data_IF_500919302907
#
_entry.id   IF_500919302907
#
_cell.length_a   1.000
_cell.length_b   1.000
_cell.length_c   1.000
_cell.angle_alpha   90.00
_cell.angle_beta   90.00
_cell.angle_gamma   90.00
#
_symmetry.space_group_name_H-M   'P 1'
#
loop_
_entity.id
_entity.type
_entity.pdbx_description
1 polymer ?
#
# COMPACT_ATOMS: atom_id res chain seq x y z
N UNK A 1 -3.13 1.38 23.32
CA UNK A 1 -3.25 0.58 24.05
C UNK A 1 -4.28 -0.30 22.74
N UNK A 2 -3.61 -1.58 22.67
CA UNK A 2 -4.94 -2.30 22.02
C UNK A 2 -6.37 -2.59 22.43
N UNK A 3 -7.34 -2.56 23.00
CA UNK A 3 -8.25 -3.10 23.60
C UNK A 3 -8.66 -4.74 22.97
N UNK A 4 -8.08 -5.74 23.67
CA UNK A 4 -8.52 -6.96 23.58
C UNK A 4 -7.21 -7.86 23.13
N UNK A 5 -7.07 -9.27 22.86
CA UNK A 5 -6.46 -10.15 22.78
C UNK A 5 -6.83 -10.69 21.58
N UNK A 6 -5.82 -11.24 20.27
CA UNK A 6 -6.49 -12.14 19.72
C UNK A 6 -6.75 -13.44 19.89
N UNK A 7 -8.68 -13.55 19.35
CA UNK A 7 -8.79 -14.93 19.92
C UNK A 7 -7.89 -16.05 18.93
N UNK A 8 -8.07 -17.46 19.57
CA UNK A 8 -7.88 -18.32 18.26
C UNK A 8 -8.00 -18.78 17.23
N UNK A 9 -9.88 -18.54 16.87
CA UNK A 9 -10.58 -17.89 15.65
C UNK A 9 -8.83 -16.73 14.59
N UNK A 10 -8.59 -16.21 15.32
CA UNK A 10 -7.55 -15.17 14.54
C UNK A 10 -6.35 -16.12 14.17
N UNK A 11 -6.18 -16.97 14.77
CA UNK A 11 -4.96 -17.60 14.42
C UNK A 11 -5.32 -18.46 13.29
N UNK A 12 -6.58 -19.51 13.63
CA UNK A 12 -6.77 -20.35 12.85
C UNK A 12 -6.96 -19.34 11.27
N UNK A 13 -7.97 -18.72 11.54
CA UNK A 13 -8.35 -18.17 9.78
C UNK A 13 -7.19 -17.93 8.82
N UNK A 14 -5.85 -17.10 9.66
CA UNK A 14 -4.06 -17.25 9.07
C UNK A 14 -4.03 -18.45 8.53
N UNK A 15 -4.05 -19.85 9.41
CA UNK A 15 -3.72 -21.22 8.37
C UNK A 15 -4.66 -21.64 7.79
N UNK A 16 -5.96 -21.46 7.90
CA UNK A 16 -7.06 -21.97 6.79
C UNK A 16 -7.37 -21.24 6.27
N UNK A 17 -6.01 -19.91 5.84
CA UNK A 17 -6.21 -19.37 3.95
C UNK A 17 -5.32 -20.70 3.33
N UNK A 18 -4.61 -21.08 4.29
CA UNK A 18 -3.38 -22.02 3.38
C UNK A 18 -4.67 -23.12 2.71
N UNK A 19 -5.53 -23.53 2.82
CA UNK A 19 -5.85 -24.79 2.33
C UNK A 19 -6.96 -23.84 1.50
N UNK A 20 -7.93 -22.79 1.68
CA UNK A 20 -8.73 -22.21 0.99
C UNK A 20 -7.91 -20.84 -0.17
N UNK A 21 -6.70 -20.92 -0.26
CA UNK A 21 -6.35 -20.27 -1.53
C UNK A 21 -5.66 -21.76 -2.36
N UNK A 22 -5.26 -22.79 -2.24
CA UNK A 22 -4.84 -23.85 -2.70
C UNK A 22 -6.36 -24.54 -3.28
N UNK A 23 -7.54 -24.55 -2.74
CA UNK A 23 -8.92 -24.55 -3.17
C UNK A 23 -9.31 -23.57 -4.74
N UNK A 24 -9.00 -22.13 -3.90
CA UNK A 24 -9.22 -21.50 -5.28
C UNK A 24 -8.71 -21.98 -6.14
N UNK A 25 -7.28 -22.23 -6.66
CA UNK A 25 -6.32 -22.64 -7.68
C UNK A 25 -6.85 -24.15 -8.14
N UNK A 26 -7.05 -24.69 -7.00
CA UNK A 26 -7.81 -26.29 -7.59
C UNK A 26 -8.76 -25.86 -8.34
N UNK A 27 -9.98 -25.36 -8.08
CA UNK A 27 -11.51 -25.08 -9.05
C UNK A 27 -11.28 -23.99 -9.62
N UNK A 28 -10.28 -22.78 -9.57
CA UNK A 28 -10.22 -21.86 -10.93
C UNK A 28 -9.66 -21.63 -11.53
N UNK A 29 -9.77 -20.62 -12.79
CA UNK A 29 -8.31 -20.49 -13.05
C UNK A 29 -7.34 -20.19 -13.02
N UNK A 30 -6.31 -19.87 -13.20
CA UNK A 30 -5.15 -19.56 -12.40
C UNK A 30 -5.28 -17.85 -12.12
N UNK A 31 -5.47 -17.21 -13.11
CA UNK A 31 -5.83 -15.09 -13.01
C UNK A 31 -6.64 -15.22 -12.24
N UNK A 32 -8.21 -16.30 -12.29
CA UNK A 32 -9.04 -15.77 -10.88
C UNK A 32 -8.89 -16.42 -9.58
N UNK A 33 -8.63 -17.44 -9.50
CA UNK A 33 -7.65 -17.84 -8.26
C UNK A 33 -6.52 -16.66 -7.48
N UNK A 34 -6.12 -16.77 -8.40
CA UNK A 34 -4.84 -15.25 -7.84
C UNK A 34 -5.66 -14.48 -7.25
N UNK A 35 -6.72 -13.88 -8.70
CA UNK A 35 -7.41 -12.22 -7.67
C UNK A 35 -7.72 -12.72 -6.34
N UNK A 36 -8.94 -13.80 -6.20
CA UNK A 36 -9.59 -14.44 -4.95
C UNK A 36 -8.58 -14.25 -3.71
N UNK A 37 -7.55 -15.39 -4.23
CA UNK A 37 -6.23 -15.25 -3.28
C UNK A 37 -5.82 -13.71 -2.32
N UNK A 38 -5.29 -13.15 -3.46
CA UNK A 38 -4.98 -11.50 -3.38
C UNK A 38 -5.99 -10.86 -2.59
N UNK A 39 -6.72 -10.88 -3.46
CA UNK A 39 -7.85 -9.74 -2.60
C UNK A 39 -8.83 -10.74 -1.19
N UNK A 40 -8.76 -11.82 -0.97
CA UNK A 40 -9.33 -12.56 0.00
C UNK A 40 -8.64 -12.69 0.95
N UNK A 41 -7.06 -12.48 1.07
CA UNK A 41 -6.05 -12.33 2.22
C UNK A 41 -5.78 -11.02 2.50
N UNK A 42 -5.64 -10.05 1.75
CA UNK A 42 -5.82 -9.14 2.18
C UNK A 42 -6.48 -8.13 2.63
N UNK A 43 -7.88 -8.47 2.42
CA UNK A 43 -9.32 -7.70 2.74
C UNK A 43 -9.80 -8.91 3.95
N UNK A 44 -9.74 -10.12 4.15
CA UNK A 44 -10.46 -10.70 5.04
C UNK A 44 -9.70 -11.13 6.29
N UNK A 45 -8.46 -11.57 5.94
CA UNK A 45 -7.26 -12.17 7.05
C UNK A 45 -7.31 -11.07 7.92
N UNK A 46 -6.97 -11.46 9.49
CA UNK A 46 -7.00 -10.46 10.72
C UNK A 46 -5.56 -9.67 10.94
N UNK A 47 -6.05 -8.60 10.75
CA UNK A 47 -4.71 -7.47 10.52
C UNK A 47 -4.09 -6.97 12.00
N UNK A 48 -2.75 -6.96 11.89
CA UNK A 48 -1.65 -7.08 13.12
C UNK A 48 -1.60 -7.96 13.42
N UNK A 49 -1.74 -9.01 13.54
CA UNK A 49 -1.49 -10.59 13.85
C UNK A 49 -0.48 -11.07 12.98
N UNK A 50 0.53 -11.18 13.68
CA UNK A 50 1.93 -11.93 13.35
C UNK A 50 2.12 -13.22 14.15
N UNK A 51 2.52 -14.15 13.86
CA UNK A 51 3.07 -15.32 14.46
C UNK A 51 4.71 -15.15 14.28
N UNK A 52 5.50 -15.54 14.99
CA UNK A 52 7.11 -15.00 14.81
C UNK A 52 7.82 -16.56 15.43
N UNK A 53 8.04 -17.31 13.92
CA UNK A 53 8.77 -18.29 14.13
C UNK A 53 10.15 -18.32 14.21
N UNK A 54 10.59 -19.00 15.30
CA UNK A 54 11.98 -18.86 15.41
C UNK A 54 13.20 -18.85 13.81
N UNK A 55 13.69 -18.05 13.79
CA UNK A 55 14.76 -17.67 12.44
C UNK A 55 14.25 -17.40 11.17
N UNK A 56 13.09 -17.24 11.15
CA UNK A 56 12.20 -16.49 9.69
C UNK A 56 11.51 -15.47 10.14
N UNK A 57 11.40 -14.82 9.16
CA UNK A 57 10.40 -13.38 9.40
C UNK A 57 8.87 -13.91 9.77
N UNK A 58 8.17 -12.96 10.31
CA UNK A 58 6.66 -13.27 10.91
C UNK A 58 5.58 -13.51 10.13
N UNK A 59 5.29 -14.40 10.11
CA UNK A 59 4.28 -14.61 9.12
C UNK A 59 3.03 -13.93 9.77
N UNK A 60 2.58 -13.06 9.08
CA UNK A 60 1.47 -12.23 8.86
C UNK A 60 0.14 -12.28 7.37
N UNK A 61 -0.64 -11.60 7.38
CA UNK A 61 -1.50 -11.68 6.19
C UNK A 61 -0.74 -11.39 5.68
N UNK A 62 0.41 -10.22 4.81
CA UNK A 62 0.80 -9.79 3.96
C UNK A 62 1.73 -11.31 3.23
N UNK A 63 2.43 -11.57 4.04
CA UNK A 63 3.39 -12.73 3.68
C UNK A 63 2.52 -14.02 3.41
N UNK A 64 1.75 -14.97 4.22
CA UNK A 64 0.98 -15.57 3.78
C UNK A 64 0.29 -15.32 2.68
N UNK A 65 -0.69 -14.47 2.31
CA UNK A 65 -0.97 -14.15 0.94
C UNK A 65 -0.67 -14.31 0.06
N UNK A 66 0.87 -13.34 0.03
CA UNK A 66 1.55 -13.45 -1.61
C UNK A 66 2.46 -15.22 -1.53
N UNK A 67 2.51 -15.14 -0.42
CA UNK A 67 3.66 -17.01 -0.58
C UNK A 67 2.41 -17.84 -0.95
N UNK A 68 1.13 -17.82 -0.83
CA UNK A 68 0.53 -18.72 -1.51
C UNK A 68 -0.17 -18.49 -2.77
N UNK A 69 -0.45 -17.13 -2.55
CA UNK A 69 -0.57 -16.39 -4.16
C UNK A 69 0.89 -17.17 -5.03
N UNK A 70 1.69 -17.33 -4.90
CA UNK A 70 3.25 -17.40 -5.70
C UNK A 70 2.79 -19.10 -5.68
N UNK A 71 3.20 -19.47 -4.66
CA UNK A 71 2.80 -21.23 -4.97
C UNK A 71 1.88 -21.51 -5.65
N UNK A 72 0.49 -21.19 -5.72
CA UNK A 72 -0.87 -21.15 -6.73
C UNK A 72 -0.33 -20.96 -8.13
N UNK A 73 0.69 -19.93 -8.44
CA UNK A 73 1.00 -19.63 -9.57
C UNK A 73 2.11 -20.56 -10.13
N UNK A 74 3.23 -21.35 -9.48
CA UNK A 74 4.01 -22.08 -9.67
C UNK A 74 3.18 -23.69 -9.88
N UNK A 75 2.17 -23.88 -9.13
CA UNK A 75 1.41 -25.06 -9.21
C UNK A 75 0.55 -24.85 -10.88
N UNK A 76 -0.36 -24.03 -11.14
CA UNK A 76 -1.22 -23.88 -12.06
C UNK A 76 -0.70 -23.02 -13.56
N UNK A 77 0.71 -22.45 -12.85
CA UNK A 77 0.90 -21.25 -14.32
C UNK A 77 2.59 -21.41 -14.34
N UNK A 78 2.99 -22.13 -13.76
CA UNK A 78 4.48 -21.50 -14.06
C UNK A 78 4.79 -21.83 -15.14
N UNK A 79 4.14 -22.03 -16.75
CA UNK A 79 4.79 -21.27 -18.23
C UNK A 79 5.20 -19.93 -18.15
N UNK A 80 3.69 -19.48 -17.56
CA UNK A 80 3.54 -17.99 -16.98
C UNK A 80 4.89 -16.89 -16.18
N UNK A 81 5.17 -17.82 -15.14
CA UNK A 81 6.01 -17.28 -14.12
C UNK A 81 7.46 -17.24 -15.14
N UNK A 82 7.78 -18.35 -15.51
CA UNK A 82 8.96 -18.42 -16.93
C UNK A 82 9.11 -16.90 -17.65
N UNK A 83 7.97 -17.01 -18.22
CA UNK A 83 8.10 -16.03 -19.58
C UNK A 83 8.39 -14.47 -18.44
N UNK A 84 7.69 -14.44 -17.54
CA UNK A 84 8.35 -13.36 -16.74
C UNK A 84 9.30 -12.63 -16.25
N UNK A 85 10.04 -13.74 -16.92
CA UNK A 85 11.74 -14.18 -17.21
C UNK A 85 12.02 -12.95 -15.19
N UNK A 86 12.23 -13.62 -14.21
CA UNK A 86 12.32 -13.12 -12.85
C UNK A 86 13.64 -12.57 -12.90
N UNK A 87 14.24 -11.33 -11.88
CA UNK A 87 15.58 -10.92 -12.19
C UNK A 87 15.88 -10.12 -13.41
N UNK A 88 15.08 -9.84 -14.10
CA UNK A 88 15.58 -9.35 -15.29
C UNK A 88 14.38 -7.75 -15.50
N UNK A 89 15.25 -6.79 -16.72
CA UNK A 89 14.87 -5.42 -16.52
C UNK A 89 13.92 -4.91 -15.25
N UNK A 90 12.95 -4.40 -14.72
CA UNK A 90 12.16 -3.60 -14.55
C UNK A 90 12.94 -4.37 -12.38
N UNK A 91 12.95 -5.97 -12.48
CA UNK A 91 12.89 -6.83 -11.15
C UNK A 91 14.96 -6.06 -10.73
N UNK A 92 15.45 -5.66 -11.79
CA UNK A 92 16.90 -4.88 -11.12
C UNK A 92 16.44 -4.32 -10.11
N UNK A 93 15.00 -3.59 -9.63
CA UNK A 93 15.17 -2.47 -8.70
C UNK A 93 14.55 -3.43 -7.47
N UNK A 94 14.66 -4.68 -7.43
CA UNK A 94 14.45 -5.45 -6.20
C UNK A 94 15.62 -6.03 -5.96
N UNK A 95 16.72 -6.25 -7.01
CA UNK A 95 18.09 -6.88 -7.11
C UNK A 95 18.68 -5.39 -6.12
N UNK A 96 18.24 -4.12 -6.64
CA UNK A 96 18.87 -3.12 -6.08
C UNK A 96 18.72 -2.80 -4.00
N UNK A 97 17.19 -3.49 -3.99
CA UNK A 97 16.62 -3.57 -2.85
C UNK A 97 17.59 -4.53 -2.00
N UNK A 98 17.65 -5.75 -2.49
CA UNK A 98 18.15 -6.67 -1.68
C UNK A 98 19.61 -5.97 -1.24
N UNK A 99 20.41 -5.76 -1.87
CA UNK A 99 21.80 -4.94 -2.38
C UNK A 99 22.04 -4.10 -1.13
N UNK A 100 20.87 -3.11 -1.57
CA UNK A 100 20.39 -2.27 0.00
C UNK A 100 20.76 -2.74 0.98
N UNK A 101 19.87 -3.63 1.60
CA UNK A 101 20.12 -4.22 2.50
C UNK A 101 21.19 -5.02 3.78
N UNK A 102 21.80 -5.22 2.39
CA UNK A 102 23.35 -6.20 2.81
C UNK A 102 23.90 -4.47 3.47
N UNK A 103 23.93 -2.94 2.32
CA UNK A 103 24.81 -1.88 2.63
C UNK A 103 24.11 -1.35 3.46
N UNK A 104 22.85 -1.27 4.18
CA UNK A 104 22.08 -1.12 5.45
C UNK A 104 22.94 -1.65 6.72
N UNK A 105 22.75 -2.82 6.85
CA UNK A 105 23.47 -3.65 7.92
C UNK A 105 25.11 -3.57 7.88
N UNK A 106 25.26 -3.34 7.10
CA UNK A 106 27.25 -3.34 7.00
C UNK A 106 27.37 -1.90 7.43
N UNK A 107 26.54 -0.58 7.05
CA UNK A 107 26.94 1.10 7.55
C UNK A 107 26.25 1.47 9.19
N UNK A 108 25.40 0.09 9.46
CA UNK A 108 24.95 0.14 10.76
C UNK A 108 25.58 -0.97 11.77
N UNK A 109 26.53 -0.93 11.88
CA UNK A 109 27.26 -2.25 12.79
C UNK A 109 27.45 -1.85 14.39
N UNK A 110 26.67 -0.51 14.78
CA UNK A 110 27.35 -0.05 15.86
C UNK A 110 26.02 0.27 16.55
N UNK A 111 25.59 -0.07 17.84
CA UNK A 111 24.58 0.45 18.88
C UNK A 111 24.30 2.17 19.15
N UNK A 112 23.20 2.21 18.91
CA UNK A 112 22.80 3.71 19.12
C UNK A 112 22.40 3.90 20.39
N UNK A 113 22.79 4.81 21.25
CA UNK A 113 22.43 5.46 22.65
C UNK A 113 21.87 6.04 22.72
N UNK A 114 20.84 6.42 22.93
CA UNK A 114 19.75 7.79 23.54
C UNK A 114 19.17 8.10 24.59
N UNK A 115 19.73 8.36 25.70
CA UNK A 115 19.35 8.48 27.06
C UNK A 115 19.80 6.77 27.67
N UNK A 116 18.89 6.55 28.36
CA UNK A 116 18.70 5.21 29.00
C UNK A 116 18.72 4.38 27.81
N UNK A 117 18.08 4.31 26.86
CA UNK A 117 17.79 3.67 25.74
C UNK A 117 19.22 2.77 24.59
N UNK A 118 18.99 1.70 24.47
CA UNK A 118 20.18 1.32 23.64
C UNK A 118 19.62 0.42 22.85
N UNK A 119 19.69 1.00 21.26
CA UNK A 119 18.97 0.11 20.45
C UNK A 119 20.41 -0.64 19.64
N UNK A 120 19.80 -1.93 19.02
CA UNK A 120 20.74 -2.99 19.12
C UNK A 120 21.63 -2.57 17.23
N UNK A 121 22.89 -2.70 17.27
CA UNK A 121 23.39 -2.36 15.85
C UNK A 121 22.79 -3.74 15.08
N UNK A 122 23.27 -3.51 13.76
CA UNK A 122 22.17 -4.27 12.50
C UNK A 122 23.88 -5.20 12.29
N UNK A 123 23.21 -6.66 12.05
CA UNK A 123 24.01 -8.13 11.73
C UNK A 123 23.85 -8.39 10.10
N UNK A 124 24.40 -8.90 9.22
CA UNK A 124 24.44 -9.67 8.32
C UNK A 124 22.81 -10.59 8.31
N UNK A 125 22.58 -11.16 9.69
CA UNK A 125 21.47 -11.98 9.81
C UNK A 125 20.04 -10.92 9.59
N UNK A 126 20.36 -9.30 9.90
CA UNK A 126 19.09 -8.58 10.01
C UNK A 126 18.52 -8.20 8.73
N UNK A 127 20.08 -8.75 7.54
CA UNK A 127 19.49 -8.21 5.74
C UNK A 127 19.51 -9.02 5.68
N UNK A 128 19.09 -10.78 6.07
CA UNK A 128 18.78 -11.55 5.20
C UNK A 128 17.65 -11.99 5.84
N UNK A 129 17.21 -11.56 6.89
CA UNK A 129 15.91 -11.58 7.72
C UNK A 129 14.86 -10.57 6.62
N UNK A 130 15.47 -9.46 6.67
CA UNK A 130 14.93 -8.30 6.07
C UNK A 130 14.55 -8.14 4.73
N UNK A 131 15.73 -9.31 3.96
CA UNK A 131 15.72 -9.78 2.48
C UNK A 131 14.40 -10.32 2.33
N UNK A 132 14.65 -11.95 3.16
CA UNK A 132 13.44 -12.99 3.12
C UNK A 132 11.88 -11.64 3.13
N UNK A 133 11.75 -10.78 4.13
CA UNK A 133 10.22 -10.13 4.41
C UNK A 133 10.04 -9.35 2.95
N UNK A 134 11.16 -8.24 2.55
CA UNK A 134 11.21 -7.92 1.00
C UNK A 134 10.64 -8.62 -0.14
N UNK A 135 11.22 -9.83 0.12
CA UNK A 135 10.33 -10.72 -1.38
C UNK A 135 9.29 -11.49 -0.82
N UNK A 136 9.11 -11.82 0.12
CA UNK A 136 7.25 -11.94 0.86
C UNK A 136 6.27 -10.57 0.43
N UNK A 137 6.92 -9.11 0.92
CA UNK A 137 5.82 -8.48 0.75
C UNK A 137 5.89 -7.71 -0.46
N UNK A 138 7.15 -7.41 -1.13
CA UNK A 138 6.87 -6.80 -2.21
C UNK A 138 7.42 -7.52 -3.64
N UNK A 139 8.43 -8.44 -3.43
CA UNK A 139 8.67 -9.28 -4.57
C UNK A 139 8.18 -9.82 -5.23
N UNK A 140 7.27 -11.09 -4.28
CA UNK A 140 6.01 -12.16 -4.74
C UNK A 140 4.54 -11.67 -5.23
N UNK A 141 4.60 -10.62 -4.74
CA UNK A 141 2.96 -9.92 -5.31
C UNK A 141 3.20 -9.21 -6.64
N UNK A 142 4.41 -8.63 -7.08
CA UNK A 142 4.83 -7.87 -8.35
C UNK A 142 4.96 -8.69 -9.30
N UNK A 143 5.97 -9.90 -8.73
CA UNK A 143 5.67 -11.29 -9.85
C UNK A 143 4.79 -11.89 -10.06
N UNK A 144 4.32 -12.17 -9.15
CA UNK A 144 2.85 -13.06 -9.31
C UNK A 144 1.82 -11.88 -10.45
N UNK A 145 1.68 -10.68 -10.10
CA UNK A 145 0.70 -9.80 -10.93
C UNK A 145 1.72 -9.32 -12.20
N UNK A 146 2.90 -9.17 -12.40
CA UNK A 146 3.60 -9.51 -13.63
C UNK A 146 2.97 -10.88 -14.75
N UNK A 147 3.42 -11.45 -13.83
CA UNK A 147 3.11 -12.65 -14.76
C UNK A 147 1.90 -13.49 -15.12
N UNK A 148 0.37 -12.96 -14.19
CA UNK A 148 -1.04 -13.40 -14.39
C UNK A 148 -1.47 -12.32 -15.14
N UNK A 149 -1.60 -11.09 -15.16
CA UNK A 149 -1.95 -10.23 -15.57
C UNK A 149 -1.58 -9.71 -16.97
N UNK A 150 -1.25 -10.57 -17.85
CA UNK A 150 -0.55 -10.46 -19.14
C UNK A 150 -1.72 -10.23 -20.38
N UNK A 151 -2.79 -11.09 -20.29
CA UNK A 151 -3.69 -10.87 -21.45
C UNK A 151 -4.71 -9.95 -20.76
N UNK A 152 -5.93 -9.81 -22.55
CA UNK A 152 -6.75 -8.88 -22.09
C UNK A 152 -7.89 -8.96 -21.12
N UNK A 153 -8.36 -10.75 -21.10
CA UNK A 153 -9.05 -11.55 -20.19
C UNK A 153 -8.88 -11.10 -18.49
N UNK A 154 -7.29 -11.29 -18.38
CA UNK A 154 -6.86 -11.15 -16.88
C UNK A 154 -6.96 -9.61 -16.68
N UNK A 155 -6.65 -8.98 -17.47
CA UNK A 155 -6.69 -6.92 -16.62
C UNK A 155 -8.38 -7.05 -16.41
N UNK A 156 -9.10 -7.60 -17.28
CA UNK A 156 -11.04 -7.89 -16.85
C UNK A 156 -11.05 -8.63 -15.34
N UNK A 157 -10.50 -9.66 -15.45
CA UNK A 157 -10.43 -10.51 -14.43
C UNK A 157 -10.16 -9.70 -12.96
N UNK A 158 -9.08 -8.63 -13.12
CA UNK A 158 -8.55 -8.12 -11.82
C UNK A 158 -9.73 -7.06 -12.04
N UNK A 159 -9.87 -6.05 -12.48
CA UNK A 159 -10.53 -5.21 -12.53
C UNK A 159 -12.21 -5.76 -11.60
N UNK A 160 -12.65 -6.95 -12.26
CA UNK A 160 -13.74 -7.29 -11.94
C UNK A 160 -13.88 -8.16 -10.82
N UNK A 161 -12.53 -8.62 -9.87
CA UNK A 161 -12.57 -8.81 -8.61
C UNK A 161 -12.17 -7.54 -7.97
N UNK A 162 -11.68 -6.90 -8.20
CA UNK A 162 -12.12 -4.91 -7.03
C UNK A 162 -13.74 -4.49 -7.27
N UNK A 163 -14.33 -4.83 -8.45
CA UNK A 163 -15.26 -4.52 -8.42
C UNK A 163 -16.59 -5.31 -7.38
N UNK A 164 -16.16 -6.94 -7.41
CA UNK A 164 -17.02 -7.86 -6.59
C UNK A 164 -16.39 -7.30 -5.23
N UNK A 165 -14.89 -7.42 -4.65
CA UNK A 165 -15.05 -7.47 -3.30
C UNK A 165 -15.35 -5.98 -3.26
N UNK A 166 -14.99 -5.05 -3.73
CA UNK A 166 -15.71 -3.42 -3.36
C UNK A 166 -17.20 -3.63 -2.90
N UNK A 167 -17.97 -4.12 -3.69
CA UNK A 167 -19.74 -4.61 -3.10
C UNK A 167 -19.35 -5.12 -1.85
N UNK A 168 -18.81 -6.21 -2.06
CA UNK A 168 -18.64 -7.04 -0.49
C UNK A 168 -18.38 -6.24 0.67
N UNK A 169 -17.35 -5.62 0.47
CA UNK A 169 -16.66 -4.18 1.66
C UNK A 169 -17.90 -3.65 1.58
N UNK A 170 -18.59 -2.63 0.81
CA UNK A 170 -19.14 -1.93 1.02
C UNK A 170 -20.22 -1.95 1.90
N UNK A 171 -20.93 -3.24 1.62
CA UNK A 171 -22.03 -3.73 2.99
C UNK A 171 -21.24 -3.99 4.15
N UNK A 172 -20.00 -4.64 4.37
CA UNK A 172 -18.96 -4.40 5.45
C UNK A 172 -19.47 -2.98 6.26
N UNK A 173 -18.68 -1.97 5.13
CA UNK A 173 -18.75 -0.49 5.60
C UNK A 173 -19.62 -0.08 6.02
N UNK A 174 -21.20 0.07 5.49
CA UNK A 174 -22.19 0.49 6.04
C UNK A 174 -22.60 -0.27 7.36
N UNK A 175 -22.67 -1.63 7.98
CA UNK A 175 -23.03 -2.35 9.13
C UNK A 175 -21.68 -1.06 10.37
N UNK A 176 -20.28 -0.91 9.86
CA UNK A 176 -19.43 -0.09 10.74
C UNK A 176 -20.18 1.25 10.71
N UNK A 177 -20.60 1.87 9.75
CA UNK A 177 -21.17 3.51 9.62
C UNK A 177 -22.04 3.15 10.53
N UNK A 178 -22.98 2.16 10.95
CA UNK A 178 -24.31 2.59 11.24
C UNK A 178 -23.65 2.35 12.99
N UNK A 179 -23.31 1.02 13.22
CA UNK A 179 -23.05 0.08 14.15
C UNK A 179 -21.87 0.64 15.24
N UNK A 180 -20.65 0.55 14.61
CA UNK A 180 -19.67 1.18 15.24
C UNK A 180 -18.64 -0.03 14.10
N UNK A 181 -16.96 0.88 14.50
CA UNK A 181 -16.05 0.33 13.48
C UNK A 181 -15.75 -1.27 14.54
N UNK A 182 -16.55 -2.44 14.50
CA UNK A 182 -16.49 -3.43 15.78
C UNK A 182 -16.30 -4.70 15.04
N UNK A 183 -16.72 -4.86 13.67
CA UNK A 183 -16.38 -6.29 12.78
C UNK A 183 -15.22 -6.57 12.99
N UNK A 184 -13.56 -6.55 12.89
CA UNK A 184 -12.47 -7.17 13.32
C UNK A 184 -12.62 -7.55 14.84
N UNK A 185 -13.13 -6.72 15.88
CA UNK A 185 -12.91 -7.04 17.58
C UNK A 185 -13.93 -8.09 17.41
N UNK A 186 -15.18 -8.27 16.91
CA UNK A 186 -16.12 -9.43 17.18
C UNK A 186 -15.70 -10.99 16.36
N UNK A 187 -15.23 -10.31 15.18
CA UNK A 187 -14.09 -11.83 14.93
C UNK A 187 -13.26 -12.13 15.33
N UNK A 188 -12.22 -11.36 15.25
CA UNK A 188 -10.73 -11.71 15.52
C UNK A 188 -10.12 -11.48 17.05
N UNK A 189 -11.67 -10.94 17.86
CA UNK A 189 -11.12 -10.71 19.80
C UNK A 189 -10.70 -9.18 19.48
N UNK A 190 -10.34 -8.38 18.80
CA UNK A 190 -9.06 -7.26 19.11
C UNK A 190 -9.43 -6.26 18.30
N UNK A 191 -9.07 -4.85 18.38
CA UNK A 191 -8.89 -3.58 18.12
C UNK A 191 -7.56 -3.88 17.33
N UNK A 192 -7.93 -3.79 15.38
CA UNK A 192 -6.11 -3.16 14.88
C UNK A 192 -5.97 -2.12 14.82
N UNK A 193 -6.39 -1.24 15.65
CA UNK A 193 -5.75 0.25 16.11
C UNK A 193 -6.51 1.27 17.08
N UNK A 194 -6.06 1.78 17.52
CA UNK A 194 -6.69 2.47 18.57
C UNK A 194 -8.68 3.63 18.21
N UNK A 195 -8.82 3.19 18.84
CA UNK A 195 -10.74 3.63 18.88
C UNK A 195 -10.79 4.97 18.04
N UNK A 196 -10.13 5.24 18.64
CA UNK A 196 -10.19 7.31 18.67
C UNK A 196 -9.97 7.77 16.92
N UNK A 197 -9.16 6.91 16.33
CA UNK A 197 -8.57 7.27 15.08
C UNK A 197 -10.00 6.90 13.45
N UNK A 198 -10.82 5.89 14.59
CA UNK A 198 -12.24 5.62 13.74
C UNK A 198 -13.38 6.99 14.24
N UNK A 199 -13.31 7.95 14.69
CA UNK A 199 -14.33 8.68 15.11
C UNK A 199 -14.00 9.94 13.88
N UNK A 200 -14.78 10.19 13.08
CA UNK A 200 -14.63 11.51 11.83
C UNK A 200 -15.78 11.84 11.44
N UNK A 201 -15.51 13.32 11.69
CA UNK A 201 -17.01 14.23 11.59
C UNK A 201 -18.03 13.54 12.20
N UNK A 202 -18.10 13.88 13.54
CA UNK A 202 -19.46 13.20 14.16
C UNK A 202 -19.89 11.88 14.24
N UNK A 203 -19.10 11.37 13.55
CA UNK A 203 -19.84 9.23 13.22
C UNK A 203 -18.59 8.83 13.18
N UNK A 204 -19.30 7.39 12.43
CA UNK A 204 -17.92 6.47 12.58
C UNK A 204 -17.11 6.59 11.15
N UNK A 205 -16.32 6.31 11.29
CA UNK A 205 -15.50 5.52 9.37
C UNK A 205 -15.08 3.86 9.83
N UNK A 206 -15.17 3.28 8.95
CA UNK A 206 -15.35 1.58 8.84
C UNK A 206 -14.08 1.18 8.83
N UNK A 207 -13.25 0.42 9.20
CA UNK A 207 -12.10 0.16 9.23
C UNK A 207 -11.93 -1.61 8.90
N UNK A 208 -13.11 -2.32 9.22
CA UNK A 208 -13.51 -3.42 8.51
C UNK A 208 -12.27 -4.45 9.13
N UNK A 209 -11.47 -5.07 8.09
CA UNK A 209 -10.27 -6.02 8.23
C UNK A 209 -9.00 -5.43 7.72
N UNK A 210 -8.67 -3.84 7.36
CA UNK A 210 -8.03 -3.17 7.21
C UNK A 210 -7.18 -2.31 8.36
N UNK A 211 -6.01 -2.02 8.21
CA UNK A 211 -5.36 -1.15 8.79
C UNK A 211 -6.41 -0.10 10.16
N UNK A 212 -6.95 0.63 9.19
CA UNK A 212 -7.27 1.76 9.08
C UNK A 212 -8.26 2.56 8.04
N UNK A 213 -9.31 3.26 8.55
CA UNK A 213 -9.91 3.81 7.24
C UNK A 213 -10.12 4.46 6.46
N UNK A 214 -8.28 4.87 6.46
CA UNK A 214 -7.86 5.54 5.02
C UNK A 214 -7.80 4.09 4.34
N UNK A 215 -7.26 3.10 4.37
CA UNK A 215 -7.07 1.98 3.72
C UNK A 215 -8.50 1.53 3.14
N UNK A 216 -9.51 1.94 3.91
CA UNK A 216 -10.64 1.14 3.22
C UNK A 216 -11.16 2.06 2.40
N UNK A 217 -11.13 3.52 2.99
CA UNK A 217 -11.89 4.47 1.89
C UNK A 217 -10.21 4.65 0.54
N UNK A 218 -9.45 4.13 0.54
CA UNK A 218 -8.72 4.16 -0.81
C UNK A 218 -9.12 2.87 -1.98
N UNK A 219 -9.42 1.80 -1.37
CA UNK A 219 -9.87 0.42 -1.59
C UNK A 219 -11.43 0.97 -2.18
N UNK A 220 -12.43 1.71 -1.62
CA UNK A 220 -13.69 1.91 -2.14
C UNK A 220 -13.30 2.61 -3.63
N UNK A 221 -12.47 3.65 -3.47
CA UNK A 221 -11.65 4.49 -4.62
C UNK A 221 -11.24 3.75 -5.79
N UNK A 222 -10.68 2.51 -5.33
CA UNK A 222 -10.30 1.36 -6.60
C UNK A 222 -10.89 0.91 -7.28
N UNK A 223 -12.28 0.25 -6.58
CA UNK A 223 -12.95 -0.33 -6.65
C UNK A 223 -14.34 0.38 -7.34
N UNK A 224 -14.32 1.45 -6.72
CA UNK A 224 -15.47 2.83 -7.84
C UNK A 224 -14.87 3.20 -9.13
N UNK A 225 -13.36 3.35 -9.65
CA UNK A 225 -12.56 3.33 -10.56
C UNK A 225 -12.59 2.17 -11.43
N UNK A 226 -12.27 1.06 -10.95
CA UNK A 226 -13.02 -0.21 -12.00
C UNK A 226 -14.50 -0.37 -11.87
N UNK A 227 -15.18 0.17 -11.15
CA UNK A 227 -16.89 -0.27 -11.42
C UNK A 227 -16.80 0.86 -12.72
N UNK A 228 -16.49 1.83 -12.50
CA UNK A 228 -16.93 3.25 -14.14
C UNK A 228 -16.16 2.68 -15.35
N UNK A 229 -14.56 1.95 -15.37
CA UNK A 229 -14.21 1.75 -16.37
C UNK A 229 -14.95 0.29 -17.23
N UNK A 230 -15.46 -0.55 -15.97
CA UNK A 230 -15.80 -1.65 -16.38
C UNK A 230 -17.62 -1.12 -16.87
N UNK A 231 -18.34 -0.28 -16.49
CA UNK A 231 -19.50 -0.07 -16.88
C UNK A 231 -19.37 0.51 -18.36
N UNK A 232 -18.49 1.27 -18.52
CA UNK A 232 -18.25 2.26 -19.87
C UNK A 232 -17.60 1.09 -20.74
N UNK A 233 -17.53 -0.27 -20.44
CA UNK A 233 -17.88 -1.44 -21.62
C UNK A 233 -18.87 -2.11 -21.67
N UNK A 234 -19.80 -2.02 -21.06
CA UNK A 234 -20.96 -2.76 -20.58
C UNK A 234 -21.16 -3.82 -19.76
N UNK A 235 -20.34 -4.12 -18.90
CA UNK A 235 -19.57 -5.26 -17.87
C UNK A 235 -20.84 -4.84 -16.27
N UNK A 236 -20.65 -3.96 -15.78
CA UNK A 236 -20.94 -3.73 -15.34
C UNK A 236 -21.98 -2.37 -15.29
N UNK A 237 -23.12 -2.34 -14.15
CA UNK A 237 -24.45 -2.07 -14.53
C UNK A 237 -24.19 -0.40 -13.38
N UNK A 238 -25.13 0.85 -13.83
CA UNK A 238 -24.57 2.21 -13.27
C UNK A 238 -25.02 2.16 -11.73
N UNK A 239 -25.97 1.51 -11.65
CA UNK A 239 -26.60 1.16 -10.14
C UNK A 239 -25.13 0.51 -9.28
N UNK A 240 -24.06 -0.02 -9.70
CA UNK A 240 -23.11 -0.37 -8.58
C UNK A 240 -22.05 0.65 -8.73
N UNK A 241 -21.79 1.32 -9.76
CA UNK A 241 -20.78 2.57 -10.14
C UNK A 241 -21.62 3.49 -8.90
N UNK A 242 -22.57 3.97 -8.98
CA UNK A 242 -23.51 5.03 -7.93
C UNK A 242 -23.47 4.50 -5.97
N UNK A 243 -23.59 3.08 -6.48
CA UNK A 243 -23.41 2.72 -4.74
C UNK A 243 -21.88 2.54 -4.29
N UNK A 244 -20.88 2.27 -5.06
CA UNK A 244 -19.71 1.96 -4.58
C UNK A 244 -19.43 4.13 -4.16
N UNK A 245 -19.72 4.53 -5.17
CA UNK A 245 -19.57 6.13 -4.70
C UNK A 245 -20.03 6.51 -3.35
N UNK A 246 -21.34 6.21 -3.58
CA UNK A 246 -22.00 6.56 -2.52
C UNK A 246 -21.17 5.91 -1.07
N UNK A 247 -20.64 4.68 -1.10
CA UNK A 247 -19.87 4.55 0.23
C UNK A 247 -18.78 4.66 0.33
N UNK A 248 -18.04 5.11 -0.62
CA UNK A 248 -16.83 5.92 -0.84
C UNK A 248 -17.09 7.13 0.09
N UNK A 249 -17.85 7.85 -0.35
CA UNK A 249 -18.50 9.20 0.55
C UNK A 249 -18.46 8.57 2.15
N UNK A 250 -19.19 7.77 2.19
CA UNK A 250 -19.85 7.51 3.49
C UNK A 250 -18.43 6.98 4.52
N UNK A 251 -17.58 6.23 4.26
CA UNK A 251 -16.18 6.44 4.60
C UNK A 251 -15.79 7.36 5.06
N UNK A 252 -15.63 8.63 4.90
CA UNK A 252 -15.29 9.75 5.53
C UNK A 252 -13.65 9.54 5.44
N UNK A 253 -13.03 9.29 4.72
CA UNK A 253 -11.82 9.38 3.90
C UNK A 253 -11.68 11.07 3.53
N UNK A 254 -10.75 11.98 3.90
CA UNK A 254 -10.76 13.38 2.85
C UNK A 254 -9.77 12.95 2.34
N UNK A 255 -8.56 11.99 2.07
CA UNK A 255 -7.53 12.30 1.06
C UNK A 255 -8.43 11.32 0.21
N UNK A 256 -9.22 9.81 0.24
CA UNK A 256 -9.76 9.39 -0.84
C UNK A 256 -11.52 10.05 -1.39
N UNK A 257 -11.66 10.91 -0.60
CA UNK A 257 -12.53 11.78 -1.40
C UNK A 257 -12.31 13.05 -2.40
N UNK A 258 -10.49 13.63 -1.79
CA UNK A 258 -10.01 14.65 -2.68
C UNK A 258 -9.57 13.94 -3.61
N UNK A 259 -9.44 12.74 -3.97
CA UNK A 259 -8.62 12.06 -5.11
C UNK A 259 -9.99 11.87 -6.08
N UNK A 260 -10.84 11.52 -5.39
CA UNK A 260 -12.45 10.67 -6.10
C UNK A 260 -12.61 11.97 -6.60
N UNK A 261 -12.89 13.42 -6.60
CA UNK A 261 -13.31 14.54 -6.70
C UNK A 261 -12.46 15.08 -8.42
N UNK A 262 -11.20 14.44 -8.26
CA UNK A 262 -10.44 15.29 -9.14
C UNK A 262 -10.35 13.98 -10.32
N UNK A 263 -10.59 12.65 -9.94
CA UNK A 263 -9.91 11.49 -10.69
C UNK A 263 -11.53 10.63 -11.19
N UNK A 264 -12.48 10.79 -10.25
CA UNK A 264 -13.72 10.02 -11.06
C UNK A 264 -14.34 10.73 -12.36
N UNK A 265 -14.54 11.81 -12.66
CA UNK A 265 -14.96 12.77 -13.52
C UNK A 265 -14.35 12.33 -14.53
N UNK A 266 -12.59 12.50 -14.65
CA UNK A 266 -11.44 12.24 -15.54
C UNK A 266 -12.25 11.00 -15.85
N UNK A 267 -12.22 9.58 -15.52
CA UNK A 267 -12.03 8.49 -15.39
C UNK A 267 -13.62 8.27 -16.21
N UNK A 268 -15.12 9.21 -15.77
CA UNK A 268 -16.02 8.66 -16.01
C UNK A 268 -16.26 10.06 -17.32
N UNK A 269 -15.69 10.95 -17.72
CA UNK A 269 -15.85 11.94 -18.86
C UNK A 269 -15.19 11.70 -19.79
N UNK A 270 -13.44 11.61 -19.83
CA UNK A 270 -12.54 11.72 -20.49
C UNK A 270 -12.36 10.32 -20.93
N UNK A 271 -12.07 10.24 -22.22
CA UNK A 271 -11.78 9.07 -22.82
C UNK A 271 -9.93 8.87 -22.34
N UNK A 272 -9.77 8.45 -21.89
CA UNK A 272 -8.38 8.04 -20.92
C UNK A 272 -7.26 7.90 -22.16
N UNK A 273 -6.90 8.21 -22.96
CA UNK A 273 -6.37 7.35 -23.90
C UNK A 273 -4.79 7.31 -23.78
N UNK A 274 -4.38 8.40 -22.77
CA UNK A 274 -3.04 8.57 -23.09
C UNK A 274 -2.35 8.39 -21.67
N UNK A 275 -2.64 8.09 -20.89
CA UNK A 275 -2.07 8.08 -19.18
C UNK A 275 -1.04 8.76 -18.96
N UNK A 276 -1.05 10.14 -18.98
CA UNK A 276 -0.25 11.08 -19.02
C UNK A 276 -0.35 11.46 -17.91
N UNK A 277 -1.82 11.78 -17.26
CA UNK A 277 -1.71 11.84 -15.73
C UNK A 277 -1.43 11.11 -15.18
N UNK A 278 -1.75 9.74 -14.97
CA UNK A 278 -0.92 8.56 -14.14
C UNK A 278 0.45 8.83 -14.26
N UNK A 279 1.56 8.80 -15.59
CA UNK A 279 2.56 9.20 -15.48
C UNK A 279 3.59 10.21 -14.19
N UNK A 280 2.54 11.07 -14.53
CA UNK A 280 3.05 12.85 -13.69
C UNK A 280 2.62 12.32 -12.33
N UNK A 281 1.91 12.05 -11.98
CA UNK A 281 1.63 11.58 -10.95
C UNK A 281 2.95 10.59 -10.06
N UNK A 282 3.00 9.19 -10.65
CA UNK A 282 4.06 8.62 -10.68
C UNK A 282 5.63 9.61 -10.32
N UNK A 283 6.04 10.38 -11.37
CA UNK A 283 6.97 11.06 -11.60
C UNK A 283 6.59 12.16 -10.44
N UNK A 284 6.01 12.98 -9.51
CA UNK A 284 5.79 13.71 -8.76
C UNK A 284 5.93 13.11 -7.76
N UNK A 285 5.73 11.67 -7.69
CA UNK A 285 5.99 11.01 -5.85
C UNK A 285 7.19 10.53 -5.79
N UNK A 286 8.06 10.58 -7.00
CA UNK A 286 9.67 10.51 -7.22
C UNK A 286 10.48 11.76 -6.79
N UNK A 287 9.99 12.99 -7.82
CA UNK A 287 10.54 14.16 -7.21
C UNK A 287 10.01 14.67 -5.99
N UNK A 288 9.25 14.37 -5.31
CA UNK A 288 8.68 15.17 -3.93
C UNK A 288 10.04 15.08 -2.52
N UNK A 289 10.81 13.77 -2.54
CA UNK A 289 11.80 14.06 -1.76
C UNK A 289 12.66 15.04 -2.01
N UNK A 290 13.53 15.27 -3.45
CA UNK A 290 14.38 16.13 -3.71
C UNK A 290 13.19 17.64 -3.37
N UNK A 291 12.31 17.79 -3.92
CA UNK A 291 11.66 18.84 -3.89
C UNK A 291 11.73 19.70 -1.99
N UNK A 292 11.70 18.55 -1.23
CA UNK A 292 11.64 18.66 0.14
C UNK A 292 12.84 18.67 0.32
N UNK A 293 14.23 18.07 -0.02
CA UNK A 293 15.37 18.41 0.61
C UNK A 293 15.96 20.01 0.50
N UNK A 294 15.76 20.12 -0.77
CA UNK A 294 16.13 21.54 -1.48
C UNK A 294 15.13 22.82 -0.75
N UNK A 295 14.33 22.74 -0.37
CA UNK A 295 13.25 23.19 0.87
C UNK A 295 12.61 24.11 -0.99
N UNK A 296 12.70 23.53 -1.73
CA UNK A 296 11.89 24.20 -2.85
C UNK A 296 10.23 23.51 -2.95
N UNK A 297 9.82 22.71 -2.61
CA UNK A 297 8.33 22.52 -2.12
C UNK A 297 7.73 23.89 -0.95
N UNK A 298 6.47 24.61 -1.66
CA UNK A 298 5.77 25.81 -0.46
C UNK A 298 4.91 25.65 -0.05
N UNK A 299 5.95 24.68 1.24
CA UNK A 299 5.10 24.44 2.70
C UNK A 299 4.54 25.23 3.60
N UNK A 300 5.09 26.44 3.08
CA UNK A 300 4.47 27.94 3.90
C UNK A 300 3.74 28.41 3.23
N UNK A 301 3.53 28.85 1.79
CA UNK A 301 2.05 28.84 1.01
C UNK A 301 1.15 28.01 1.51
N UNK A 302 1.27 26.20 1.10
CA UNK A 302 0.36 25.76 1.11
C UNK A 302 -0.39 25.52 3.26
N UNK A 303 0.75 25.91 3.52
CA UNK A 303 -0.08 26.21 5.51
C UNK A 303 -1.08 27.46 5.40
N UNK A 304 -0.34 28.75 4.90
CA UNK A 304 -1.32 29.92 5.22
C UNK A 304 -2.86 29.80 4.34
N UNK A 305 -2.62 29.23 3.03
CA UNK A 305 -3.90 28.89 2.40
C UNK A 305 -4.87 27.80 3.48
N UNK A 306 -4.59 26.75 3.66
CA UNK A 306 -4.89 25.92 4.79
C UNK A 306 -5.94 26.58 6.03
N UNK A 307 -4.74 27.89 6.59
CA UNK A 307 -4.91 28.81 7.52
C UNK A 307 -6.16 29.64 7.42
N UNK A 308 -6.62 30.10 5.82
CA UNK A 308 -7.63 30.90 5.51
C UNK A 308 -9.07 30.23 5.58
N UNK A 309 -9.41 28.67 5.71
CA UNK A 309 -9.90 27.36 5.37
C UNK A 309 -10.41 27.43 7.06
N UNK A 310 -9.48 27.15 7.74
CA UNK A 310 -9.34 26.19 8.70
C UNK A 310 -7.94 26.21 9.47
N UNK A 311 -8.19 26.75 10.46
CA UNK A 311 -6.61 27.32 11.37
C UNK A 311 -6.21 25.71 12.48
N UNK A 312 -6.96 25.02 12.80
CA UNK A 312 -6.58 23.53 13.21
C UNK A 312 -6.33 23.19 12.31
N UNK A 313 -6.66 22.73 10.94
CA UNK A 313 -6.32 22.12 9.77
C UNK A 313 -4.85 22.84 9.32
N UNK A 314 -4.59 24.05 9.37
CA UNK A 314 -3.40 24.49 9.26
C UNK A 314 -2.13 24.29 9.77
N UNK A 315 -2.60 23.89 11.69
CA UNK A 315 -1.82 23.32 12.48
C UNK A 315 -1.53 22.24 11.93
N UNK A 316 -2.59 21.36 11.87
CA UNK A 316 -2.29 19.69 11.51
C UNK A 316 -1.41 19.41 10.16
N UNK A 317 -1.47 20.38 8.91
CA UNK A 317 -0.76 20.23 8.12
C UNK A 317 0.49 20.71 8.20
N UNK A 318 0.60 22.12 9.10
CA UNK A 318 2.55 22.33 9.36
C UNK A 318 3.13 21.61 10.31
N UNK A 319 2.21 20.76 11.01
CA UNK A 319 2.91 19.74 12.24
C UNK A 319 3.49 18.43 11.09
N UNK A 320 2.99 18.21 10.02
CA UNK A 320 3.16 17.26 9.50
C UNK A 320 4.77 17.42 8.49
N UNK A 321 4.75 18.58 7.90
CA UNK A 321 5.65 19.05 6.95
C UNK A 321 7.13 19.48 8.38
N UNK A 322 6.48 19.87 9.70
CA UNK A 322 7.78 19.87 10.43
C UNK A 322 8.62 18.55 11.11
N UNK A 323 7.31 17.44 11.12
CA UNK A 323 7.37 16.18 11.42
C UNK A 323 8.62 15.74 10.36
N UNK A 324 7.84 15.94 9.20
CA UNK A 324 8.88 15.29 7.87
C UNK A 324 10.39 16.24 7.65
N UNK A 325 10.23 17.25 7.78
CA UNK A 325 11.68 17.76 7.64
C UNK A 325 12.69 17.06 8.75
N UNK A 326 12.37 17.17 10.02
CA UNK A 326 12.84 16.61 11.27
C UNK A 326 13.67 15.45 10.84
N UNK A 327 12.79 14.35 10.20
CA UNK A 327 12.62 13.13 9.83
C UNK A 327 14.06 13.03 8.68
N UNK A 328 13.64 13.56 7.66
CA UNK A 328 14.55 13.62 6.56
C UNK A 328 15.86 14.16 7.09
N UNK A 329 16.05 15.43 8.50
CA UNK A 329 17.49 15.64 8.51
C UNK A 329 17.96 14.62 9.29
N UNK A 330 17.25 13.78 10.03
CA UNK A 330 17.85 12.30 10.55
C UNK A 330 18.46 11.38 9.57
N UNK A 331 17.48 11.44 8.35
CA UNK A 331 17.94 10.47 6.79
C UNK A 331 18.72 10.94 6.12
N UNK A 332 19.08 12.44 6.02
CA UNK A 332 20.21 12.48 5.73
C UNK A 332 21.73 12.60 6.11
N UNK A 333 21.52 11.79 7.90
CA UNK A 333 23.11 11.72 8.18
C UNK A 333 23.73 10.11 7.77
N UNK A 334 22.39 9.62 7.37
CA UNK A 334 22.86 7.89 6.60
C UNK A 334 21.90 8.13 5.21
N UNK A 335 22.92 8.64 4.06
CA UNK A 335 21.70 9.41 3.19
C UNK A 335 22.07 7.58 1.78
N UNK A 336 22.75 7.40 1.57
CA UNK A 336 22.39 5.96 0.50
C UNK A 336 21.68 5.22 1.67
N UNK A 337 22.23 4.36 2.71
CA UNK A 337 21.38 3.14 2.51
C UNK A 337 20.78 3.45 4.10
N UNK A 338 20.74 4.17 4.87
CA UNK A 338 19.68 4.83 6.05
C UNK A 338 20.36 3.73 7.19
N UNK A 339 19.26 4.36 7.99
CA UNK A 339 19.84 3.71 9.43
C UNK A 339 18.88 2.12 9.57
N UNK A 340 18.53 1.51 9.03
CA UNK A 340 17.92 0.10 9.41
C UNK A 340 16.65 0.05 10.10
N UNK A 341 16.53 -1.05 10.87
CA UNK A 341 15.22 -1.54 11.79
C UNK A 341 15.65 -0.75 13.16
N UNK A 342 14.92 -1.55 13.73
CA UNK A 342 14.90 -1.08 15.31
C UNK A 342 14.44 0.60 15.41
N UNK A 343 13.60 0.92 14.80
CA UNK A 343 13.01 2.61 14.90
C UNK A 343 14.52 3.42 14.94
N UNK A 344 16.01 2.88 14.17
CA UNK A 344 17.08 3.58 14.42
C UNK A 344 16.98 5.64 13.77
N UNK A 345 15.81 5.26 12.76
CA UNK A 345 15.65 6.17 11.62
C UNK A 345 15.19 7.33 12.68
N UNK A 346 14.49 7.11 13.41
CA UNK A 346 13.51 8.12 14.11
C UNK A 346 14.10 9.00 15.31
N UNK A 347 13.40 10.20 15.62
CA UNK A 347 14.17 11.05 16.68
C UNK A 347 13.81 10.13 17.92
N UNK A 348 14.82 11.14 18.91
CA UNK A 348 14.72 10.57 20.32
C UNK A 348 15.22 11.49 21.25
N UNK A 349 14.62 11.53 22.45
CA UNK A 349 15.05 12.76 23.79
C UNK A 349 16.43 12.19 24.04
N UNK A 350 17.34 13.31 23.72
CA UNK A 350 18.23 12.41 24.60
C UNK A 350 18.52 12.51 26.05
N UNK A 351 17.55 12.70 26.38
CA UNK A 351 18.01 12.03 28.22
C UNK A 351 17.02 11.39 28.45
N UNK A 352 15.63 11.32 27.86
CA UNK A 352 14.91 10.37 28.21
C UNK A 352 14.59 9.13 27.65
N UNK A 353 14.94 9.05 26.07
CA UNK A 353 14.88 8.15 25.32
C UNK A 353 13.37 7.83 24.74
N UNK A 354 12.77 8.89 24.56
CA UNK A 354 10.84 9.37 23.98
C UNK A 354 11.38 8.80 22.80
N UNK A 355 10.31 8.65 22.04
CA UNK A 355 10.18 8.42 20.90
C UNK A 355 9.36 10.05 20.22
N UNK A 356 10.13 10.92 20.08
CA UNK A 356 9.71 12.29 19.53
C UNK A 356 8.80 12.39 18.25
N UNK A 357 9.20 11.44 17.18
CA UNK A 357 8.75 11.32 16.08
C UNK A 357 7.76 11.11 15.63
N UNK A 358 6.73 12.00 14.80
CA UNK A 358 5.53 10.93 13.81
C UNK A 358 5.77 11.00 12.86
N UNK A 359 5.58 9.69 12.00
CA UNK A 359 6.20 9.01 11.07
C UNK A 359 4.81 8.67 10.17
N UNK A 360 4.18 10.33 9.35
CA UNK A 360 2.88 10.27 8.42
C UNK A 360 3.11 9.33 7.01
N UNK A 361 4.77 9.70 6.75
CA UNK A 361 4.61 10.07 4.91
C UNK A 361 5.65 8.46 5.02
N UNK A 362 5.35 7.39 4.34
CA UNK A 362 6.34 6.34 3.66
C UNK A 362 7.75 6.61 3.28
N UNK A 363 7.37 7.70 2.20
CA UNK A 363 8.81 8.23 1.59
C UNK A 363 9.68 8.28 2.27
N UNK A 364 9.71 9.10 3.92
CA UNK A 364 10.36 9.70 4.86
C UNK A 364 11.06 8.19 5.34
N UNK A 365 10.29 7.42 5.95
CA UNK A 365 10.43 6.09 6.57
C UNK A 365 11.41 5.24 5.27
N UNK A 366 11.27 5.13 3.83
CA UNK A 366 12.05 4.39 3.02
C UNK A 366 13.36 4.95 2.96
N UNK A 367 13.33 6.67 3.30
CA UNK A 367 14.84 7.62 3.17
C UNK A 367 15.72 7.25 4.43
N UNK A 368 14.76 7.37 5.68
CA UNK A 368 15.58 7.16 6.80
C UNK A 368 15.51 6.11 7.03
N UNK A 369 14.95 4.57 6.84
CA UNK A 369 15.55 3.12 6.85
C UNK A 369 16.39 2.87 6.00
N UNK A 370 16.24 3.20 4.67
CA UNK A 370 16.85 2.52 3.83
C UNK A 370 17.97 3.34 2.56
N UNK A 371 17.68 4.64 3.11
CA UNK A 371 18.60 5.71 1.78
C UNK A 371 17.84 5.93 0.91
N UNK A 372 18.56 6.66 -0.13
CA UNK A 372 18.02 7.03 -1.17
C UNK A 372 18.19 5.63 -1.82
N UNK A 373 18.73 4.80 -2.24
CA UNK A 373 18.87 3.26 -2.61
C UNK A 373 17.87 2.96 -2.15
N UNK A 374 17.49 2.45 -1.40
CA UNK A 374 16.30 1.71 -1.05
C UNK A 374 15.14 2.52 -1.87
N UNK A 375 14.97 3.70 -1.15
CA UNK A 375 13.67 4.37 -1.82
C UNK A 375 13.61 4.38 -3.48
N UNK A 376 14.90 4.36 -4.24
CA UNK A 376 14.91 4.35 -5.58
C UNK A 376 14.38 2.83 -5.89
N UNK A 377 14.97 1.94 -5.11
CA UNK A 377 14.22 0.53 -5.71
C UNK A 377 12.91 0.18 -5.26
N UNK A 378 12.15 0.77 -4.00
CA UNK A 378 10.68 0.32 -3.86
C UNK A 378 9.98 1.46 -4.96
N UNK A 379 10.46 2.40 -4.39
CA UNK A 379 9.40 3.59 -5.51
C UNK A 379 9.76 3.29 -7.23
N UNK A 380 10.89 2.78 -7.48
CA UNK A 380 11.01 1.97 -8.94
C UNK A 380 10.64 0.90 -9.23
N UNK A 381 9.98 0.47 -8.44
CA UNK A 381 9.27 -0.62 -8.71
C UNK A 381 7.56 -0.34 -9.10
N UNK A 382 7.07 0.65 -8.26
CA UNK A 382 6.13 0.47 -8.11
C UNK A 382 5.64 1.76 -9.64
N UNK A 383 6.50 2.62 -9.51
CA UNK A 383 6.46 3.72 -10.61
C UNK A 383 6.91 3.42 -12.49
N UNK A 384 7.79 2.81 -12.16
CA UNK A 384 8.17 2.47 -13.46
C UNK A 384 7.23 2.07 -14.32
N UNK A 385 6.45 0.60 -13.85
CA UNK A 385 5.55 0.27 -14.79
C UNK A 385 4.58 1.08 -14.83
N UNK A 386 4.30 2.30 -14.53
CA UNK A 386 3.34 3.53 -14.67
C UNK A 386 3.53 4.02 -15.78
N UNK A 387 5.48 4.51 -15.73
CA UNK A 387 5.88 5.40 -17.07
C UNK A 387 6.01 4.53 -18.16
N UNK A 388 6.17 3.42 -18.24
CA UNK A 388 6.28 2.22 -19.69
C UNK A 388 4.75 2.17 -19.62
N UNK A 389 3.95 2.27 -19.07
CA UNK A 389 2.35 2.06 -19.88
C UNK A 389 2.54 3.26 -20.57
N UNK A 390 2.29 4.09 -20.14
CA UNK A 390 2.46 5.93 -20.93
C UNK A 390 2.73 5.55 -21.87
N UNK A 391 4.36 5.55 -22.25
CA UNK A 391 5.22 5.45 -23.03
C UNK A 391 4.82 4.53 -24.04
N UNK A 392 4.48 3.17 -23.92
CA UNK A 392 3.65 2.26 -24.62
C UNK A 392 2.33 1.97 -24.82
N UNK A 393 1.59 2.89 -24.29
CA UNK A 393 0.11 3.06 -24.51
C UNK A 393 -0.24 2.67 -26.32
N UNK A 394 -0.01 3.94 -26.62
CA UNK A 394 -0.40 3.91 -27.65
C UNK A 394 -0.42 3.07 -28.90
N UNK A 395 0.71 1.80 -28.33
CA UNK A 395 1.19 0.48 -29.36
C UNK A 395 -0.23 -0.43 -29.27
N UNK A 396 -1.05 -0.02 -28.27
CA UNK A 396 -2.41 -0.99 -27.93
C UNK A 396 -3.36 -0.73 -28.31
N UNK A 397 -3.59 -1.65 -29.61
CA UNK A 397 -5.07 -1.51 -30.60
C UNK A 397 -6.38 -0.75 -30.13
N UNK A 398 -6.76 -1.55 -29.51
CA UNK A 398 -8.00 -1.86 -29.14
C UNK A 398 -7.91 -0.68 -28.12
N UNK A 399 -9.19 0.23 -28.29
CA UNK A 399 -9.79 1.68 -27.36
C UNK A 399 -9.98 0.95 -25.98
N UNK A 400 -10.57 -0.16 -25.50
CA UNK A 400 -11.40 -0.72 -24.48
C UNK A 400 -9.83 -1.39 -23.70
N UNK A 401 -8.64 -1.63 -24.17
CA UNK A 401 -7.73 -2.23 -24.00
C UNK A 401 -6.77 -1.30 -23.08
N UNK A 402 -7.06 -0.19 -23.94
CA UNK A 402 -6.25 0.97 -23.50
C UNK A 402 -6.86 1.79 -22.17
N UNK A 403 -8.10 1.91 -22.23
CA UNK A 403 -8.84 2.62 -21.17
C UNK A 403 -8.48 1.64 -19.81
N UNK A 404 -8.89 0.17 -19.67
CA UNK A 404 -8.17 -0.61 -18.56
C UNK A 404 -6.75 -0.79 -18.42
N UNK A 405 -5.48 -0.72 -19.20
CA UNK A 405 -4.55 -0.38 -18.88
C UNK A 405 -3.81 1.11 -18.00
N UNK A 406 -4.98 2.22 -19.20
CA UNK A 406 -5.14 3.29 -18.03
C UNK A 406 -5.53 3.85 -16.54
N UNK A 407 -6.39 2.97 -16.44
CA UNK A 407 -7.15 2.97 -15.21
C UNK A 407 -6.46 2.16 -14.39
N UNK A 408 -5.60 1.32 -14.73
CA UNK A 408 -4.62 0.17 -13.60
C UNK A 408 -3.49 1.33 -13.05
N UNK A 409 -2.84 2.05 -14.18
CA UNK A 409 -1.84 2.88 -13.94
C UNK A 409 -2.03 3.86 -13.18
N UNK A 410 -3.90 4.44 -13.62
CA UNK A 410 -4.24 5.12 -12.77
C UNK A 410 -4.13 4.82 -11.13
N UNK A 411 -4.83 4.00 -10.83
CA UNK A 411 -5.08 3.54 -9.53
C UNK A 411 -3.36 2.91 -9.02
N UNK A 412 -2.76 3.02 -9.11
CA UNK A 412 -1.53 2.55 -9.09
C UNK A 412 -0.74 3.98 -8.70
N UNK A 413 -0.96 4.83 -9.59
CA UNK A 413 -0.38 6.18 -9.14
C UNK A 413 -0.88 6.82 -8.29
N UNK A 414 -2.41 6.53 -7.44
CA UNK A 414 -3.25 7.39 -7.36
C UNK A 414 -2.29 6.68 -5.86
N UNK A 415 -2.26 4.61 -5.37
CA UNK A 415 -2.10 4.48 -4.51
C UNK A 415 -0.73 5.26 -3.97
N UNK A 416 0.78 5.26 -4.92
CA UNK A 416 1.75 5.83 -4.40
C UNK A 416 1.70 7.01 -3.94
N UNK A 417 1.05 7.91 -4.58
CA UNK A 417 0.75 9.38 -4.37
C UNK A 417 0.40 9.35 -2.66
N UNK A 418 -0.18 8.57 -2.58
CA UNK A 418 -1.21 8.41 -1.26
C UNK A 418 -0.23 8.14 0.64
N UNK A 419 1.16 7.36 -0.69
CA UNK A 419 1.86 7.15 0.25
C UNK A 419 3.09 8.59 0.74
N UNK A 420 2.89 9.00 0.08
CA UNK A 420 3.34 10.70 0.71
C UNK A 420 2.93 11.13 1.96
N UNK A 421 1.52 11.74 2.28
CA UNK A 421 0.85 11.78 3.18
C UNK A 421 0.58 10.42 4.71
N UNK A 422 0.87 9.26 3.88
CA UNK A 422 -0.12 8.41 4.24
C UNK A 422 1.39 7.00 4.65
N UNK A 423 1.77 6.97 5.87
CA UNK A 423 2.90 5.80 5.90
C UNK A 423 2.02 4.14 6.01
N UNK A 424 0.92 4.00 6.12
CA UNK A 424 0.31 3.16 6.56
C UNK A 424 0.33 1.98 5.60
N UNK A 425 0.44 2.07 4.61
CA UNK A 425 -0.02 1.36 3.70
C UNK A 425 0.89 0.26 3.05
N UNK A 426 1.75 -0.13 3.82
CA UNK A 426 2.63 -1.58 3.44
C UNK A 426 1.54 -2.47 3.21
N UNK A 427 0.46 -2.59 3.22
CA UNK A 427 -0.37 -3.65 3.11
C UNK A 427 -1.50 -3.87 1.61
N UNK A 428 -0.82 -3.37 0.52
CA UNK A 428 -1.70 -3.59 -0.63
C UNK A 428 -0.22 -3.83 -1.89
N UNK A 429 -0.27 -4.73 -2.06
CA UNK A 429 0.65 -5.62 -3.37
C UNK A 429 -0.38 -5.56 -4.26
N UNK A 430 -0.34 -4.33 -5.28
CA UNK A 430 -0.68 -4.00 -6.16
C UNK A 430 0.31 -4.14 -7.65
#
# INVERSE_FOLDING_TARGET
MFLGHPNPFSYAALFLFIPLALWFYSRFPATKATVMTVLGGVLFLPESLAVDPPLLPPIDKTSITAFWAFVGCLWKAQPRLKRARPFRGIDLFFVLLLLCNVGTAVTNQFPLITGPVVRQELTLYDSFALGIKDTLAIYLPFLVGRAMFTRRKDLRTLLNGFVVAGVVYAFLALIEIRLSPQLHNWIYGYHQMDFSMAMRFGGYRPMIFMQTGLAVGMFMLVATIAAIVLHRTGRVRARTVYFLGVVLVLCKSTGAIIYALVVLPVVALVKLPRARLPAFLALLTLLYPALRTTDTFPTDELVAQAEKINEERALSLWFRFDQEYQLLQRALEQPLFGWGGYNRNRLFDPVTGEDLSVTDGDWAIQIGSRGLVGFVAVYGLMTVPVVLTWRRIKRVKRRQDRQRLAALALITSLLVVDLLPNGLFHCLPF
#
